data_IF_419098999978
#
_entry.id   IF_419098999978
#
_cell.length_a   1.000
_cell.length_b   1.000
_cell.length_c   1.000
_cell.angle_alpha   90.00
_cell.angle_beta   90.00
_cell.angle_gamma   90.00
#
_symmetry.space_group_name_H-M   'P 1'
#
loop_
_entity.id
_entity.type
_entity.pdbx_description
1 polymer ?
#
# COMPACT_ATOMS: atom_id res chain seq x y z
N UNK A 1 -25.60 20.90 53.25
CA UNK A 1 -26.11 20.07 52.67
C UNK A 1 -25.91 20.35 51.20
N UNK A 2 -26.32 21.40 50.67
CA UNK A 2 -26.42 22.03 49.10
C UNK A 2 -24.84 21.59 48.58
N UNK A 3 -23.83 21.66 48.96
CA UNK A 3 -22.49 21.62 48.82
C UNK A 3 -22.09 20.28 48.30
N UNK A 4 -22.51 19.46 49.02
CA UNK A 4 -22.45 17.88 49.43
C UNK A 4 -22.55 17.30 47.67
N UNK A 5 -24.28 17.83 47.69
CA UNK A 5 -24.98 17.51 46.61
C UNK A 5 -24.47 17.60 45.25
N UNK A 6 -23.60 18.83 45.02
CA UNK A 6 -23.21 19.04 43.54
C UNK A 6 -21.85 18.20 43.66
N UNK A 7 -21.35 18.03 45.07
CA UNK A 7 -19.92 17.53 44.24
C UNK A 7 -19.89 16.06 44.31
N UNK A 8 -20.95 15.43 44.94
CA UNK A 8 -21.52 14.17 44.07
C UNK A 8 -21.74 13.86 42.90
N UNK A 9 -22.92 14.82 42.09
CA UNK A 9 -23.02 15.42 40.68
C UNK A 9 -21.84 15.26 39.70
N UNK A 10 -21.16 16.27 40.31
CA UNK A 10 -19.42 16.41 38.96
C UNK A 10 -18.81 15.17 39.13
N UNK A 11 -18.54 14.12 40.89
CA UNK A 11 -17.86 13.16 40.22
C UNK A 11 -18.42 12.13 39.26
N UNK A 12 -19.73 12.02 40.06
CA UNK A 12 -20.84 10.98 38.68
C UNK A 12 -20.61 11.13 37.29
N UNK A 13 -20.49 12.90 36.95
CA UNK A 13 -20.37 13.33 34.99
C UNK A 13 -18.42 12.87 35.04
N UNK A 14 -18.16 12.71 36.17
CA UNK A 14 -16.67 12.56 35.61
C UNK A 14 -16.29 10.87 35.36
N UNK A 15 -17.23 10.32 36.57
CA UNK A 15 -17.02 8.61 36.42
C UNK A 15 -17.67 8.22 34.68
N UNK A 16 -18.52 8.78 34.34
CA UNK A 16 -19.53 8.77 33.44
C UNK A 16 -18.33 9.11 31.94
N UNK A 17 -17.73 10.01 32.05
CA UNK A 17 -16.91 10.26 31.29
C UNK A 17 -15.86 9.45 31.04
N UNK A 18 -15.25 8.71 32.17
CA UNK A 18 -14.13 7.61 32.10
C UNK A 18 -14.38 6.61 31.20
N UNK A 19 -15.87 6.38 32.01
CA UNK A 19 -16.26 4.64 31.80
C UNK A 19 -16.86 5.32 30.15
N UNK A 20 -17.23 6.07 29.30
CA UNK A 20 -17.40 6.38 28.04
C UNK A 20 -16.31 6.45 27.18
N UNK A 21 -14.99 7.06 27.35
CA UNK A 21 -13.44 7.11 26.87
C UNK A 21 -13.44 5.92 27.00
N UNK A 22 -13.54 4.70 27.80
CA UNK A 22 -13.02 3.24 27.82
C UNK A 22 -13.77 2.74 26.81
N UNK A 23 -14.83 2.42 26.69
CA UNK A 23 -15.55 1.78 25.96
C UNK A 23 -16.05 2.22 24.77
N UNK A 24 -15.75 3.73 24.17
CA UNK A 24 -15.11 4.49 22.87
C UNK A 24 -13.35 4.23 22.09
N UNK A 25 -12.69 3.87 23.33
CA UNK A 25 -11.38 3.12 23.08
C UNK A 25 -11.19 2.29 23.19
N UNK A 26 -12.13 0.93 23.27
CA UNK A 26 -12.16 -0.61 22.86
C UNK A 26 -12.83 -0.67 21.39
N UNK A 27 -14.38 0.00 21.01
CA UNK A 27 -15.02 -0.08 20.52
C UNK A 27 -14.51 0.68 19.09
N UNK A 28 -13.51 1.85 19.10
CA UNK A 28 -13.36 2.44 17.85
C UNK A 28 -12.01 1.78 17.08
N UNK A 29 -11.09 0.78 17.35
CA UNK A 29 -10.41 -0.13 16.61
C UNK A 29 -11.27 -0.68 16.08
N UNK A 30 -11.91 -1.79 16.11
CA UNK A 30 -13.36 -2.62 15.84
C UNK A 30 -14.08 -1.53 14.65
N UNK A 31 -15.05 -0.38 14.76
CA UNK A 31 -15.55 0.16 14.12
C UNK A 31 -15.05 0.94 12.78
N UNK A 32 -13.60 1.94 13.45
CA UNK A 32 -12.68 2.36 12.41
C UNK A 32 -12.48 1.42 11.33
N UNK A 33 -11.71 -0.03 11.81
CA UNK A 33 -11.08 -1.17 11.38
C UNK A 33 -12.21 -1.02 10.37
N UNK A 34 -14.12 -1.82 10.64
CA UNK A 34 -14.75 -1.99 10.19
C UNK A 34 -15.29 -1.12 8.94
N UNK A 35 -15.41 0.08 9.00
CA UNK A 35 -15.41 1.26 8.45
C UNK A 35 -14.69 1.80 7.03
N UNK A 36 -13.00 1.29 7.70
CA UNK A 36 -11.75 1.38 6.63
C UNK A 36 -11.88 0.06 5.88
N UNK A 37 -12.26 -1.20 6.11
CA UNK A 37 -12.63 -2.20 5.46
C UNK A 37 -14.06 -2.02 4.91
N UNK A 38 -14.80 -1.38 4.85
CA UNK A 38 -16.19 -1.43 4.31
C UNK A 38 -15.91 -0.14 2.97
N UNK A 39 -15.11 0.42 3.16
CA UNK A 39 -14.68 1.59 2.17
C UNK A 39 -13.20 1.53 1.07
N UNK A 40 -12.78 0.53 1.61
CA UNK A 40 -11.09 0.13 1.06
C UNK A 40 -11.25 -1.64 1.07
N UNK A 41 -11.55 -2.35 1.71
CA UNK A 41 -11.56 -3.75 1.75
C UNK A 41 -12.38 -4.11 0.51
N UNK A 42 -11.14 -5.34 -0.03
CA UNK A 42 -11.34 -6.45 -0.95
C UNK A 42 -12.51 -7.79 -0.56
N UNK A 43 -13.60 -7.07 -0.20
CA UNK A 43 -14.25 -8.20 -0.03
C UNK A 43 -15.23 -8.64 -0.81
N UNK A 44 -15.07 -10.34 -0.84
CA UNK A 44 -16.01 -10.75 -2.20
C UNK A 44 -17.12 -9.90 -2.52
N UNK A 45 -17.69 -9.45 -3.63
CA UNK A 45 -18.54 -8.82 -3.73
C UNK A 45 -18.90 -7.02 -3.60
N UNK A 46 -17.70 -6.68 -3.17
CA UNK A 46 -17.66 -5.14 -3.84
C UNK A 46 -16.98 -4.78 -4.64
N UNK A 47 -17.46 -3.21 -4.98
CA UNK A 47 -17.04 -3.15 -6.40
C UNK A 47 -15.54 -2.75 -6.97
N UNK A 48 -14.78 -2.36 -5.16
CA UNK A 48 -13.30 -2.12 -5.19
C UNK A 48 -12.80 -4.03 -5.33
N UNK A 49 -13.29 -5.12 -5.01
CA UNK A 49 -12.95 -6.13 -5.26
C UNK A 49 -13.12 -7.09 -6.55
N UNK A 50 -13.94 -6.06 -7.23
CA UNK A 50 -14.22 -6.36 -8.45
C UNK A 50 -13.60 -6.10 -9.38
N UNK A 51 -12.94 -4.59 -9.42
CA UNK A 51 -12.48 -4.00 -9.79
C UNK A 51 -10.32 -4.53 -9.83
N UNK A 52 -10.33 -5.04 -8.68
CA UNK A 52 -8.67 -5.73 -8.30
C UNK A 52 -8.65 -6.80 -9.17
N UNK A 53 -9.76 -7.54 -8.82
CA UNK A 53 -9.59 -9.08 -9.41
C UNK A 53 -9.42 -9.17 -10.55
N UNK A 54 -10.16 -8.47 -11.36
CA UNK A 54 -10.30 -7.88 -12.72
C UNK A 54 -10.16 -6.42 -13.27
N UNK A 55 -9.60 -6.14 -13.68
CA UNK A 55 -9.72 -4.39 -14.27
C UNK A 55 -10.74 -4.14 -15.12
N UNK A 56 -11.80 -3.93 -14.90
CA UNK A 56 -12.74 -3.69 -16.23
C UNK A 56 -12.22 -2.76 -17.58
N UNK A 57 -10.89 -2.53 -17.61
CA UNK A 57 -10.32 -1.50 -18.89
C UNK A 57 -9.37 -2.17 -19.58
N UNK A 58 -9.59 -2.20 -20.70
CA UNK A 58 -8.56 -3.27 -21.56
C UNK A 58 -7.30 -2.35 -21.98
N UNK A 59 -6.15 -2.92 -21.32
CA UNK A 59 -4.99 -2.81 -21.32
C UNK A 59 -4.30 -3.05 -22.43
N UNK A 60 -4.12 -1.80 -23.68
CA UNK A 60 -3.40 -2.00 -24.69
C UNK A 60 -1.96 -1.22 -24.77
N UNK A 61 -0.94 -2.54 -24.81
CA UNK A 61 0.29 -1.92 -25.08
C UNK A 61 0.77 -1.78 -26.23
N UNK A 62 1.27 -0.57 -26.98
CA UNK A 62 1.35 -0.41 -28.73
C UNK A 62 3.20 -0.19 -28.59
N UNK A 63 3.56 -1.01 -29.40
CA UNK A 63 5.22 -0.99 -29.64
C UNK A 63 5.58 -0.05 -31.11
N UNK A 64 6.30 0.77 -31.26
CA UNK A 64 6.65 1.26 -32.76
C UNK A 64 8.57 0.96 -32.49
N UNK A 65 8.99 0.49 -33.52
CA UNK A 65 9.89 0.31 -33.87
C UNK A 65 10.56 1.43 -35.42
N UNK A 66 11.84 2.24 -35.15
CA UNK A 66 12.16 2.44 -35.96
C UNK A 66 13.34 1.47 -37.19
N UNK A 67 12.79 1.15 -38.48
CA UNK A 67 13.35 0.38 -39.58
C UNK A 67 14.70 1.61 -40.10
N UNK A 68 15.81 1.05 -40.35
CA UNK A 68 16.19 1.81 -41.02
C UNK A 68 16.65 1.38 -42.32
N UNK A 69 16.14 2.22 -43.27
CA UNK A 69 16.74 2.71 -45.04
C UNK A 69 17.85 2.09 -45.37
N UNK A 70 18.98 3.13 -45.18
CA UNK A 70 19.71 3.04 -45.52
C UNK A 70 21.25 2.58 -45.12
N UNK A 71 20.64 1.16 -43.72
CA UNK A 71 22.00 0.70 -43.31
C UNK A 71 23.37 0.57 -43.82
N UNK A 72 23.22 0.32 -44.70
CA UNK A 72 24.71 -0.38 -45.54
C UNK A 72 25.65 1.27 -45.88
N UNK A 73 24.66 2.59 -46.07
CA UNK A 73 25.40 3.68 -46.02
C UNK A 73 25.45 4.25 -45.14
N UNK A 74 25.12 4.00 -44.12
CA UNK A 74 25.05 4.27 -42.84
C UNK A 74 26.42 4.12 -42.15
N UNK A 75 26.44 2.73 -42.08
CA UNK A 75 27.38 2.40 -41.48
C UNK A 75 28.87 1.81 -42.58
N UNK A 76 28.91 2.27 -43.76
CA UNK A 76 30.28 2.18 -44.40
C UNK A 76 30.64 3.25 -44.83
N UNK A 77 29.53 4.44 -44.98
CA UNK A 77 29.82 5.93 -45.58
C UNK A 77 29.62 7.08 -44.46
N UNK A 78 29.57 6.84 -43.63
CA UNK A 78 29.03 7.80 -42.30
C UNK A 78 27.99 8.96 -42.77
N UNK A 79 27.11 8.37 -43.33
CA UNK A 79 25.78 8.86 -44.04
C UNK A 79 25.05 9.01 -42.63
N UNK A 80 23.95 9.93 -42.56
CA UNK A 80 22.99 10.13 -41.70
C UNK A 80 21.87 8.93 -42.07
N UNK A 81 21.66 8.35 -40.64
CA UNK A 81 20.69 7.14 -40.86
C UNK A 81 18.92 7.69 -40.85
N UNK A 82 18.21 7.14 -42.14
CA UNK A 82 17.20 7.25 -42.77
C UNK A 82 16.26 6.07 -42.08
N UNK A 83 15.46 7.15 -40.91
CA UNK A 83 14.61 5.89 -40.23
C UNK A 83 13.17 6.40 -40.99
N UNK A 84 12.02 5.10 -40.41
CA UNK A 84 11.09 4.57 -41.15
C UNK A 84 10.21 4.23 -39.74
N UNK A 85 9.24 4.77 -38.92
CA UNK A 85 8.48 4.23 -38.01
C UNK A 85 7.65 2.69 -38.82
N UNK A 86 7.77 1.84 -38.23
CA UNK A 86 6.78 0.17 -38.30
C UNK A 86 5.75 -0.16 -36.80
N UNK A 87 5.37 0.08 -36.99
CA UNK A 87 4.48 -0.08 -36.13
C UNK A 87 2.67 -0.05 -36.44
N UNK A 88 1.59 -0.04 -35.74
CA UNK A 88 1.84 -0.74 -34.30
C UNK A 88 2.14 -2.20 -34.19
N UNK A 89 2.56 -2.75 -32.98
CA UNK A 89 2.49 -4.18 -32.42
C UNK A 89 1.94 -4.16 -31.52
N UNK A 90 0.82 -4.24 -30.95
CA UNK A 90 -0.30 -4.00 -30.51
C UNK A 90 -0.02 -5.76 -29.55
N UNK A 91 -0.62 -5.44 -27.96
CA UNK A 91 -0.68 -6.71 -27.22
C UNK A 91 -1.92 -5.90 -26.58
N UNK A 92 -2.87 -6.91 -26.49
CA UNK A 92 -4.22 -6.73 -25.35
C UNK A 92 -3.26 -7.74 -23.70
N UNK A 93 -3.34 -6.52 -22.99
CA UNK A 93 -3.11 -7.40 -21.63
C UNK A 93 -3.94 -7.68 -20.70
N UNK A 94 -4.16 -8.28 -20.37
CA UNK A 94 -5.31 -8.74 -18.96
C UNK A 94 -4.29 -9.11 -17.85
N UNK A 95 -4.69 -8.49 -16.70
CA UNK A 95 -4.45 -8.99 -15.73
C UNK A 95 -5.34 -9.16 -14.44
N UNK A 96 -5.33 -10.65 -14.12
CA UNK A 96 -5.90 -10.81 -13.32
C UNK A 96 -5.43 -11.64 -11.92
N UNK A 97 -6.23 -11.29 -10.91
CA UNK A 97 -5.72 -12.41 -9.76
C UNK A 97 -6.66 -13.69 -9.89
N UNK A 98 -5.97 -14.34 -9.97
CA UNK A 98 -6.50 -16.04 -9.99
C UNK A 98 -6.30 -16.79 -8.30
N UNK A 99 -6.85 -17.92 -8.05
CA UNK A 99 -6.46 -18.97 -6.44
C UNK A 99 -6.91 -17.23 -5.49
N UNK A 100 -7.54 -16.70 -5.76
CA UNK A 100 -7.70 -15.62 -4.01
C UNK A 100 -8.18 -16.32 -3.08
N UNK A 101 -7.81 -16.23 -1.94
CA UNK A 101 -7.71 -17.05 -0.59
C UNK A 101 -7.61 -15.76 0.69
N UNK A 102 -8.64 -15.68 1.07
CA UNK A 102 -8.47 -14.45 1.95
C UNK A 102 -7.93 -15.21 3.58
N UNK A 103 -7.42 -14.61 4.21
CA UNK A 103 -6.82 -15.42 5.25
C UNK A 103 -7.18 -14.88 6.81
N UNK A 104 -7.57 -15.52 8.03
CA UNK A 104 -8.11 -15.08 9.03
C UNK A 104 -7.31 -13.86 9.52
N UNK A 105 -6.09 -13.76 9.03
CA UNK A 105 -5.53 -12.74 9.80
C UNK A 105 -5.23 -11.35 9.29
N UNK A 106 -6.09 -11.30 8.02
CA UNK A 106 -6.56 -10.32 7.35
C UNK A 106 -5.53 -9.94 5.67
N UNK A 107 -4.59 -10.84 5.36
CA UNK A 107 -4.10 -11.07 4.39
C UNK A 107 -5.12 -11.74 3.21
N UNK A 108 -4.49 -11.33 1.96
CA UNK A 108 -5.25 -11.95 0.94
C UNK A 108 -4.04 -12.49 0.27
N UNK A 109 -4.02 -13.88 -0.03
CA UNK A 109 -3.02 -14.69 -1.32
C UNK A 109 -3.88 -14.04 -2.65
N UNK A 110 -2.64 -14.72 -3.51
CA UNK A 110 -3.44 -14.73 -4.97
C UNK A 110 -2.58 -14.96 -5.94
N UNK A 111 -2.66 -15.55 -7.34
CA UNK A 111 -1.63 -15.96 -7.95
C UNK A 111 -2.48 -14.87 -9.20
N UNK A 112 -1.00 -13.86 -10.15
CA UNK A 112 -0.93 -12.94 -10.54
C UNK A 112 -1.03 -13.61 -11.99
N UNK A 113 -2.18 -13.73 -13.03
CA UNK A 113 -2.00 -14.27 -13.90
C UNK A 113 -2.44 -12.93 -15.05
N UNK A 114 -1.08 -12.58 -15.45
CA UNK A 114 -0.84 -11.82 -16.69
C UNK A 114 -0.87 -12.47 -18.36
N UNK A 115 -1.75 -11.86 -19.02
CA UNK A 115 -2.10 -12.58 -20.40
C UNK A 115 -1.83 -11.39 -21.13
N UNK A 116 -0.96 -11.68 -22.40
CA UNK A 116 -0.50 -10.45 -22.85
C UNK A 116 -0.91 -11.54 -24.59
N UNK A 117 -2.37 -10.83 -24.84
CA UNK A 117 -2.79 -11.69 -26.34
C UNK A 117 -2.50 -10.34 -27.64
N UNK A 118 -1.50 -11.03 -28.45
CA UNK A 118 -1.00 -10.35 -29.73
C UNK A 118 -2.13 -9.99 -30.78
N UNK A 119 -2.47 -8.61 -30.59
CA UNK A 119 -3.57 -8.52 -31.68
C UNK A 119 -3.21 -8.75 -33.20
N UNK A 120 -2.98 -9.50 -33.49
CA UNK A 120 -2.25 -9.63 -35.24
C UNK A 120 -3.08 -8.36 -36.51
N UNK A 121 -4.14 -8.29 -35.90
CA UNK A 121 -5.30 -7.64 -36.65
C UNK A 121 -4.96 -5.86 -36.32
N UNK A 122 -4.68 -5.57 -35.41
CA UNK A 122 -3.97 -4.11 -35.04
C UNK A 122 -2.50 -4.19 -34.55
N UNK A 123 -2.00 -4.91 -35.09
CA UNK A 123 -0.49 -5.00 -35.33
C UNK A 123 0.07 -5.86 -36.83
N UNK A 124 0.85 -4.73 -37.07
CA UNK A 124 2.35 -5.59 -38.39
C UNK A 124 2.86 -6.94 -37.74
N UNK A 125 3.18 -7.69 -38.57
CA UNK A 125 3.59 -8.96 -38.53
C UNK A 125 5.41 -8.61 -38.07
N UNK A 126 5.52 -9.03 -37.49
CA UNK A 126 6.98 -8.94 -36.58
C UNK A 126 7.24 -10.48 -35.48
N UNK A 127 8.77 -10.80 -35.56
CA UNK A 127 9.44 -11.83 -34.46
C UNK A 127 9.67 -11.07 -34.18
N UNK A 128 8.84 -10.15 -32.50
CA UNK A 128 9.02 -9.71 -32.02
C UNK A 128 8.80 -10.34 -30.23
N UNK A 129 9.24 -10.56 -29.07
CA UNK A 129 8.74 -11.69 -28.06
C UNK A 129 9.49 -11.05 -26.81
N UNK A 130 8.24 -10.73 -25.71
CA UNK A 130 8.92 -10.62 -24.40
C UNK A 130 9.57 -11.25 -23.63
N UNK A 131 10.57 -10.98 -22.65
CA UNK A 131 10.86 -11.67 -21.53
C UNK A 131 11.44 -10.70 -20.08
N UNK A 132 11.74 -11.43 -19.46
CA UNK A 132 12.37 -10.48 -18.07
C UNK A 132 13.98 -10.50 -18.72
N UNK A 133 14.53 -9.03 -18.06
CA UNK A 133 15.85 -8.63 -18.42
C UNK A 133 16.66 -10.10 -18.24
N UNK A 134 17.74 -10.32 -19.25
CA UNK A 134 18.66 -11.14 -19.09
C UNK A 134 17.94 -12.25 -19.30
N UNK A 135 16.92 -12.90 -19.64
CA UNK A 135 16.24 -14.00 -19.49
C UNK A 135 16.20 -14.54 -17.90
N UNK A 136 16.32 -13.64 -17.35
CA UNK A 136 15.51 -13.97 -16.12
C UNK A 136 14.40 -14.65 -15.69
N UNK A 137 14.05 -16.26 -14.86
CA UNK A 137 13.01 -17.13 -15.10
C UNK A 137 13.01 -17.42 -16.57
N UNK A 138 13.70 -17.75 -17.71
CA UNK A 138 13.35 -18.34 -18.94
C UNK A 138 14.70 -19.68 -18.67
N UNK A 139 14.02 -20.29 -19.65
CA UNK A 139 15.03 -21.61 -20.04
C UNK A 139 16.66 -20.97 -20.50
N UNK A 140 17.57 -22.27 -19.90
CA UNK A 140 19.10 -21.68 -20.18
C UNK A 140 19.39 -22.10 -20.80
N UNK A 141 18.40 -22.59 -22.47
CA UNK A 141 18.57 -22.67 -23.92
C UNK A 141 18.72 -21.51 -24.46
N UNK A 142 18.21 -19.99 -23.56
CA UNK A 142 18.39 -18.46 -24.12
C UNK A 142 19.65 -17.99 -24.10
N UNK A 143 19.94 -18.61 -23.09
CA UNK A 143 21.14 -18.08 -22.52
C UNK A 143 22.17 -18.21 -23.34
N UNK A 144 22.59 -19.83 -24.15
CA UNK A 144 23.66 -20.31 -24.54
C UNK A 144 23.61 -19.77 -25.83
N UNK A 145 22.25 -19.12 -26.97
CA UNK A 145 22.58 -18.39 -27.74
C UNK A 145 22.87 -16.69 -28.06
N UNK A 146 23.07 -15.92 -26.77
CA UNK A 146 23.93 -14.98 -27.02
C UNK A 146 24.66 -14.77 -25.87
N UNK A 147 26.18 -14.29 -25.58
CA UNK A 147 26.91 -14.20 -24.87
C UNK A 147 26.68 -12.83 -24.05
N UNK A 148 27.12 -12.22 -22.49
CA UNK A 148 27.04 -11.23 -22.07
C UNK A 148 25.53 -10.92 -21.48
N UNK A 149 25.09 -11.89 -21.64
CA UNK A 149 23.58 -12.14 -20.72
C UNK A 149 24.15 -12.86 -19.04
N UNK A 150 23.66 -11.82 -18.31
CA UNK A 150 23.77 -12.12 -16.55
C UNK A 150 22.74 -11.74 -16.04
N UNK A 151 21.87 -13.24 -15.81
CA UNK A 151 20.40 -13.02 -15.18
C UNK A 151 21.19 -12.24 -13.48
N UNK A 152 20.40 -11.85 -12.96
CA UNK A 152 20.86 -11.10 -11.69
C UNK A 152 18.88 -10.60 -11.18
N UNK A 153 18.78 -11.38 -9.65
CA UNK A 153 17.69 -11.33 -9.44
C UNK A 153 17.41 -9.50 -8.50
N UNK A 154 18.74 -8.75 -7.84
CA UNK A 154 18.34 -7.78 -7.49
C UNK A 154 18.25 -6.75 -8.59
N UNK A 155 18.11 -7.12 -9.65
CA UNK A 155 17.97 -5.97 -10.69
C UNK A 155 17.38 -6.64 -11.81
N UNK A 156 16.61 -7.20 -12.25
CA UNK A 156 15.92 -8.37 -13.19
C UNK A 156 14.42 -8.46 -12.72
N UNK A 157 14.57 -8.54 -11.11
CA UNK A 157 13.60 -8.94 -10.71
C UNK A 157 11.92 -8.17 -11.03
N UNK A 158 10.91 -8.61 -10.42
CA UNK A 158 9.82 -7.92 -10.60
C UNK A 158 9.55 -7.72 -9.12
N UNK A 159 9.10 -6.40 -9.13
CA UNK A 159 8.05 -5.94 -7.40
C UNK A 159 7.45 -5.31 -7.24
N UNK A 160 6.25 -5.82 -6.69
CA UNK A 160 5.32 -4.98 -6.13
C UNK A 160 5.33 -4.81 -4.67
N UNK A 161 5.42 -3.38 -4.23
CA UNK A 161 5.05 -3.59 -2.45
C UNK A 161 4.03 -2.82 -2.22
N UNK A 162 3.29 -3.50 -1.69
CA UNK A 162 1.87 -2.60 -1.05
C UNK A 162 1.65 -2.82 0.39
N UNK A 163 1.16 -1.39 0.36
CA UNK A 163 0.52 -1.24 1.77
C UNK A 163 -0.26 -2.21 2.53
N UNK A 164 -0.37 -2.95 3.23
CA UNK A 164 -1.45 -3.61 3.96
C UNK A 164 -3.06 -3.24 4.35
N UNK A 165 -3.14 -2.07 4.63
CA UNK A 165 -4.31 -1.56 5.16
C UNK A 165 -5.72 -1.04 3.87
N UNK A 166 -4.56 -0.60 2.77
CA UNK A 166 -4.92 0.14 1.46
C UNK A 166 -5.03 -0.64 0.39
N UNK A 167 -4.15 -1.44 0.44
CA UNK A 167 -3.95 -2.25 -1.09
C UNK A 167 -3.45 -1.20 -2.15
N UNK A 168 -2.83 0.13 -1.50
CA UNK A 168 -2.51 0.56 -2.60
C UNK A 168 -0.52 0.22 -2.83
N UNK A 169 -0.29 0.37 -4.18
CA UNK A 169 1.47 0.16 -4.62
C UNK A 169 1.87 0.94 -4.29
N UNK A 170 3.04 1.04 -2.86
CA UNK A 170 4.24 2.36 -2.18
C UNK A 170 5.21 1.99 -3.15
N UNK A 171 5.48 0.96 -3.58
CA UNK A 171 6.93 0.61 -5.06
C UNK A 171 6.27 -0.34 -5.52
N UNK A 172 7.11 0.26 -7.07
CA UNK A 172 7.33 -1.14 -7.95
C UNK A 172 8.17 -0.62 -8.79
N UNK A 173 8.74 -1.97 -9.41
CA UNK A 173 9.64 -2.04 -10.61
C UNK A 173 9.37 -3.28 -11.40
N UNK A 174 8.40 -2.47 -12.70
CA UNK A 174 8.36 -3.76 -13.56
C UNK A 174 9.40 -3.40 -14.74
N UNK A 175 9.92 -4.65 -14.85
CA UNK A 175 11.36 -5.02 -15.61
C UNK A 175 10.81 -5.87 -16.69
N UNK A 176 11.11 -5.32 -18.15
CA UNK A 176 10.96 -6.26 -19.23
C UNK A 176 12.01 -6.08 -20.15
N UNK A 177 12.06 -7.10 -20.90
CA UNK A 177 13.07 -6.84 -22.01
C UNK A 177 12.41 -7.74 -23.61
N UNK A 178 13.10 -6.86 -24.53
CA UNK A 178 12.50 -7.19 -25.83
C UNK A 178 12.81 -7.50 -26.57
N UNK A 179 13.03 -8.74 -26.98
CA UNK A 179 13.74 -9.59 -28.05
C UNK A 179 13.00 -10.00 -29.37
N UNK A 180 14.05 -10.04 -30.29
CA UNK A 180 14.40 -10.29 -31.91
C UNK A 180 13.95 -11.81 -31.85
N UNK A 181 13.34 -13.09 -32.66
CA UNK A 181 13.07 -13.93 -33.07
C UNK A 181 13.97 -13.74 -34.25
N UNK A 182 15.56 -13.99 -34.39
CA UNK A 182 16.21 -14.03 -35.67
C UNK A 182 16.14 -15.72 -35.76
N UNK A 183 15.87 -15.51 -37.27
CA UNK A 183 16.48 -17.03 -37.54
C UNK A 183 16.99 -17.16 -39.21
N UNK A 184 17.45 -18.10 -39.41
CA UNK A 184 18.19 -18.13 -40.96
C UNK A 184 17.19 -18.21 -42.06
N UNK A 185 17.39 -16.83 -43.17
CA UNK A 185 16.38 -17.22 -44.10
C UNK A 185 17.73 -17.10 -45.45
N UNK A 186 16.53 -18.29 -46.54
CA UNK A 186 17.72 -18.46 -47.81
C UNK A 186 17.04 -17.45 -48.77
N UNK A 187 17.50 -16.94 -49.06
CA UNK A 187 17.38 -15.31 -50.18
C UNK A 187 17.69 -14.22 -49.39
N UNK A 188 18.37 -13.88 -48.42
CA UNK A 188 18.38 -12.33 -47.20
C UNK A 188 19.98 -12.81 -47.34
N UNK A 189 21.05 -12.55 -47.75
CA UNK A 189 21.94 -12.78 -47.75
C UNK A 189 22.82 -12.10 -46.27
N UNK A 190 22.14 -11.25 -46.05
CA UNK A 190 22.84 -10.76 -44.74
C UNK A 190 22.28 -11.89 -43.67
N UNK A 191 20.83 -12.74 -43.99
CA UNK A 191 20.75 -13.53 -42.73
C UNK A 191 20.70 -15.40 -42.95
N UNK A 192 21.17 -15.28 -44.27
CA UNK A 192 22.23 -16.71 -44.71
C UNK A 192 23.10 -17.50 -43.65
N UNK A 193 23.40 -16.50 -42.95
CA UNK A 193 24.88 -17.02 -42.26
C UNK A 193 24.67 -16.74 -40.05
N UNK A 194 23.73 -16.71 -40.11
CA UNK A 194 23.03 -15.93 -38.77
C UNK A 194 22.34 -17.44 -38.23
N UNK A 195 22.75 -17.54 -37.02
CA UNK A 195 21.99 -18.22 -36.16
C UNK A 195 20.82 -18.53 -35.79
N UNK A 196 20.17 -19.07 -35.73
CA UNK A 196 18.71 -19.18 -34.95
C UNK A 196 18.44 -18.73 -33.43
N UNK A 197 18.40 -17.53 -33.10
CA UNK A 197 18.50 -17.36 -31.47
C UNK A 197 17.40 -15.95 -31.29
N UNK A 198 16.87 -15.52 -29.85
CA UNK A 198 16.21 -14.76 -29.50
C UNK A 198 17.32 -13.70 -29.12
N UNK A 199 17.52 -12.89 -29.78
CA UNK A 199 18.37 -12.11 -29.89
C UNK A 199 17.59 -10.72 -29.27
N UNK A 200 18.18 -10.25 -27.57
CA UNK A 200 18.00 -9.11 -27.03
C UNK A 200 18.20 -8.01 -27.80
N UNK A 201 16.90 -6.83 -27.80
CA UNK A 201 17.51 -5.88 -28.24
C UNK A 201 17.46 -4.56 -27.04
N UNK A 202 16.48 -4.37 -25.90
CA UNK A 202 17.05 -3.72 -25.36
C UNK A 202 16.11 -4.36 -24.39
N UNK A 203 16.57 -3.75 -22.63
CA UNK A 203 15.36 -3.61 -21.45
C UNK A 203 15.81 -2.70 -20.94
N UNK A 204 13.78 -2.53 -20.25
CA UNK A 204 13.24 -1.38 -19.69
C UNK A 204 13.33 -1.88 -18.22
N UNK A 205 13.46 -1.03 -17.48
CA UNK A 205 13.19 -0.40 -16.22
C UNK A 205 12.20 0.64 -15.97
N UNK A 206 10.65 -0.14 -15.66
CA UNK A 206 9.44 1.23 -15.19
C UNK A 206 9.57 0.62 -13.51
N UNK A 207 10.42 1.77 -12.68
CA UNK A 207 10.22 2.07 -11.46
C UNK A 207 9.12 3.07 -10.84
N UNK A 208 8.30 3.33 -10.49
CA UNK A 208 7.19 4.03 -9.68
C UNK A 208 7.83 3.95 -8.26
N UNK A 209 8.48 4.83 -7.49
CA UNK A 209 8.34 5.31 -5.60
C UNK A 209 7.29 6.46 -5.75
N UNK A 210 6.59 6.08 -4.34
CA UNK A 210 5.96 6.98 -4.00
C UNK A 210 6.21 8.44 -3.61
N UNK A 211 5.81 9.16 -3.76
CA UNK A 211 6.32 10.81 -4.10
C UNK A 211 5.95 11.29 -2.81
N UNK A 212 6.96 12.18 -1.78
CA UNK A 212 6.68 12.91 -1.05
C UNK A 212 5.26 13.05 -0.59
N UNK A 213 5.03 14.08 -1.57
CA UNK A 213 3.31 14.54 -1.77
C UNK A 213 2.29 13.47 -1.85
N UNK A 214 2.55 12.40 -2.35
CA UNK A 214 1.47 11.31 -2.48
C UNK A 214 1.36 10.44 -1.07
N UNK A 215 2.21 10.33 -0.68
CA UNK A 215 3.19 10.11 1.44
C UNK A 215 2.16 10.65 1.66
N UNK A 216 2.47 12.29 1.94
CA UNK A 216 1.71 13.07 2.48
C UNK A 216 0.11 13.18 2.68
N UNK A 217 -0.81 12.86 1.39
CA UNK A 217 -1.99 12.56 1.07
C UNK A 217 -2.14 11.36 2.21
N UNK A 218 -1.30 10.11 2.00
CA UNK A 218 -1.84 8.99 2.43
C UNK A 218 -1.46 9.40 4.11
N UNK A 219 -0.63 9.83 4.54
CA UNK A 219 -0.36 10.60 5.85
C UNK A 219 -1.90 11.27 6.83
N UNK A 220 -2.68 12.23 5.98
CA UNK A 220 -3.68 12.83 6.01
C UNK A 220 -4.70 12.82 6.12
N UNK A 221 -5.04 11.69 4.90
CA UNK A 221 -6.14 11.27 4.89
C UNK A 221 -6.84 9.79 5.51
N UNK A 222 -5.56 8.92 5.70
CA UNK A 222 -5.79 8.00 6.56
C UNK A 222 -4.90 7.92 8.02
N UNK A 223 -3.86 7.97 8.44
CA UNK A 223 -3.45 8.11 9.60
C UNK A 223 -3.98 9.23 10.50
N UNK A 224 -3.98 10.69 10.14
CA UNK A 224 -4.35 11.53 10.70
C UNK A 224 -5.21 11.70 11.45
N UNK A 225 -6.19 10.87 10.72
CA UNK A 225 -8.02 10.83 11.31
C UNK A 225 -7.92 10.30 12.45
N UNK A 226 -6.88 8.99 12.58
CA UNK A 226 -6.76 7.86 12.82
C UNK A 226 -6.35 8.27 14.13
N UNK A 227 -5.09 8.86 14.07
CA UNK A 227 -4.00 9.25 15.23
C UNK A 227 -4.77 10.25 15.77
N UNK A 228 -5.45 11.45 15.26
CA UNK A 228 -5.81 12.32 16.06
C UNK A 228 -7.46 11.83 16.42
N UNK A 229 -8.31 11.27 16.25
CA UNK A 229 -9.64 10.03 17.15
C UNK A 229 -9.07 9.28 18.39
N UNK A 230 -7.78 8.99 18.48
CA UNK A 230 -6.64 8.12 19.75
C UNK A 230 -6.82 9.41 20.42
N UNK A 231 -5.97 10.23 19.80
CA UNK A 231 -5.24 11.50 20.95
C UNK A 231 -6.67 12.04 21.26
N UNK A 232 -7.32 12.13 20.99
CA UNK A 232 -9.28 12.82 21.55
C UNK A 232 -9.81 11.73 22.28
N UNK A 233 -9.53 10.63 22.26
CA UNK A 233 -9.90 9.57 23.56
C UNK A 233 -8.97 9.62 24.78
N UNK A 234 -7.85 9.67 24.60
CA UNK A 234 -7.03 9.78 25.79
C UNK A 234 -6.97 11.09 26.54
N UNK A 235 -6.92 12.13 25.62
CA UNK A 235 -7.73 13.64 25.70
C UNK A 235 -8.90 13.53 27.44
N UNK A 236 -9.75 13.13 26.71
CA UNK A 236 -10.83 12.86 27.51
C UNK A 236 -11.02 11.72 28.70
N UNK A 237 -10.23 10.93 28.40
CA UNK A 237 -10.32 9.73 29.74
C UNK A 237 -9.48 10.60 30.45
N UNK A 238 -8.28 11.63 30.71
CA UNK A 238 -7.56 12.28 31.34
C UNK A 238 -7.95 13.07 31.70
N UNK A 239 -8.96 13.34 31.23
CA UNK A 239 -9.76 14.78 32.21
C UNK A 239 -10.73 14.69 32.55
N UNK A 240 -11.63 13.30 32.59
CA UNK A 240 -12.52 12.63 33.42
C UNK A 240 -11.47 12.07 34.94
N UNK A 241 -10.61 11.82 34.45
CA UNK A 241 -9.97 11.27 35.58
C UNK A 241 -9.06 12.61 36.54
N UNK A 242 -9.11 13.66 35.85
CA UNK A 242 -8.51 14.74 36.70
C UNK A 242 -9.56 15.36 37.55
N UNK A 243 -11.05 15.32 36.76
CA UNK A 243 -12.28 15.51 37.27
C UNK A 243 -12.24 15.16 38.39
N UNK A 244 -12.40 13.79 38.42
CA UNK A 244 -12.32 12.66 39.87
C UNK A 244 -11.31 12.95 40.80
N UNK A 245 -10.41 13.08 40.45
CA UNK A 245 -9.19 13.44 40.95
C UNK A 245 -9.27 14.74 42.05
N UNK A 246 -9.65 16.13 41.47
CA UNK A 246 -9.99 17.28 41.71
C UNK A 246 -10.91 17.22 42.72
N UNK A 247 -12.24 16.36 42.73
CA UNK A 247 -13.65 16.02 43.03
C UNK A 247 -13.37 15.61 44.40
N UNK A 248 -12.55 14.62 44.29
CA UNK A 248 -12.34 13.62 45.41
C UNK A 248 -11.13 14.23 47.00
N UNK A 249 -10.55 14.87 46.09
CA UNK A 249 -9.16 16.02 46.79
C UNK A 249 -10.18 17.07 47.88
N UNK A 250 -11.21 18.00 46.98
CA UNK A 250 -11.82 18.66 47.83
C UNK A 250 -12.93 18.41 48.38
N UNK A 251 -13.60 17.17 48.33
CA UNK A 251 -14.63 15.92 49.36
C UNK A 251 -13.45 16.36 50.49
N UNK A 252 -12.25 15.05 50.68
CA UNK A 252 -11.24 15.03 51.67
C UNK A 252 -11.09 16.29 52.38
N UNK A 253 -10.85 17.75 51.72
CA UNK A 253 -10.86 19.16 52.34
C UNK A 253 -11.95 19.55 53.17
N UNK A 254 -13.26 19.51 52.57
CA UNK A 254 -14.28 19.78 53.51
C UNK A 254 -14.76 19.09 54.20
N UNK A 255 -14.57 17.46 54.43
CA UNK A 255 -14.86 16.62 55.46
C UNK A 255 -13.66 17.10 56.79
N UNK A 256 -12.54 17.44 56.36
CA UNK A 256 -11.44 18.04 57.28
C UNK A 256 -11.99 19.03 58.05
N UNK A 257 -12.26 20.21 57.11
CA UNK A 257 -12.61 21.38 57.88
C UNK A 257 -14.08 21.25 58.59
N UNK A 258 -14.83 20.48 57.98
CA UNK A 258 -16.37 20.14 58.88
C UNK A 258 -16.05 19.40 59.91
N UNK A 259 -14.58 18.35 60.12
CA UNK A 259 -14.34 17.67 61.14
C UNK A 259 -13.63 18.50 62.18
N UNK A 260 -12.92 19.85 61.52
CA UNK A 260 -12.20 20.56 62.62
C UNK A 260 -13.24 21.28 63.87
N UNK A 261 -14.59 21.58 62.73
CA UNK A 261 -15.34 22.71 63.62
C UNK A 261 -16.18 21.89 64.27
N UNK A 262 -16.68 20.89 63.81
CA UNK A 262 -17.10 19.69 65.05
C UNK A 262 -16.44 19.81 66.37
N UNK A 263 -15.14 19.67 66.19
CA UNK A 263 -14.72 19.26 67.52
C UNK A 263 -14.07 20.94 68.13
N UNK A 264 -14.43 22.03 67.34
CA UNK A 264 -14.52 23.36 68.00
C UNK A 264 -16.06 23.90 68.61
N UNK A 265 -16.95 23.11 68.60
CA UNK A 265 -18.70 23.27 68.69
C UNK A 265 -18.85 22.43 69.73
N UNK A 266 -18.11 21.29 70.10
CA UNK A 266 -18.65 20.09 71.14
C UNK A 266 -17.44 20.04 72.02
N UNK A 267 -17.63 20.24 72.91
CA UNK A 267 -15.79 20.63 74.15
C UNK A 267 -16.63 19.10 75.06
N UNK A 268 -17.62 18.84 74.59
CA UNK A 268 -17.75 17.84 75.90
C UNK A 268 -16.68 16.01 75.87
N UNK A 269 -16.20 15.87 74.75
CA UNK A 269 -15.14 14.69 74.57
C UNK A 269 -13.56 15.30 75.09
N UNK A 270 -13.25 16.73 75.27
CA UNK A 270 -12.02 16.73 76.06
C UNK A 270 -11.56 16.69 77.13
N UNK A 271 -12.13 15.44 78.08
CA UNK A 271 -11.90 15.01 79.30
C UNK A 271 -10.65 13.98 79.25
N UNK A 272 -9.17 14.85 79.30
CA UNK A 272 -8.43 13.61 79.41
C UNK A 272 -8.03 13.08 80.66
N UNK A 273 -8.09 11.66 80.91
CA UNK A 273 -8.36 10.61 81.58
C UNK A 273 -7.02 11.00 82.47
N UNK A 274 -6.92 11.73 83.09
CA UNK A 274 -5.82 11.58 84.35
C UNK A 274 -6.22 12.04 85.71
N UNK A 275 -5.57 11.17 86.37
CA UNK A 275 -5.94 10.35 88.10
C UNK A 275 -6.67 9.97 88.33
N UNK A 276 -6.76 8.49 88.42
CA UNK A 276 -6.17 7.57 90.13
C UNK A 276 -5.23 6.56 89.70
#
# INVERSE_FOLDING_TARGET
MFTHKKSVTILSIGALLVVLGVIFFLCFPVIFNTLLKQQISLKNGTIGYNVWQDIPLPIYQRLYFFNITNADNFMRRSEKPNLVEVGPYTFKSRWVKEDIVFHPNGTVSFREVRTFVFLRNESVDAPVVLSFPHFYFADPVYLKGVNGLHPNASIHDFHIDVEPNTGFSIDAAVRFQVNMYVQRIYGISQLQNVPTVMFPIFWADLSFSLTDDLANVFKNKVYLPKNAAFGSIFGLMGLGVLVCIGTLTYMCWVKKDDEKELLLTNPTERTPLLLT
#
